data_IF_966183423472
#
_entry.id   IF_966183423472
#
_cell.length_a   1.000
_cell.length_b   1.000
_cell.length_c   1.000
_cell.angle_alpha   90.00
_cell.angle_beta   90.00
_cell.angle_gamma   90.00
#
_symmetry.space_group_name_H-M   'P 1'
#
loop_
_entity.id
_entity.type
_entity.pdbx_description
1 polymer ?
#
# COMPACT_ATOMS: atom_id res chain seq x y z
N UNK A 1 -30.65 22.65 25.18
CA UNK A 1 -31.20 20.86 25.41
C UNK A 1 -30.54 20.38 24.05
N UNK A 2 -29.41 20.06 23.60
CA UNK A 2 -29.01 19.23 22.90
C UNK A 2 -29.71 17.98 22.65
N UNK A 3 -30.48 17.72 21.48
CA UNK A 3 -30.90 16.74 21.18
C UNK A 3 -30.22 15.94 20.71
N UNK A 4 -29.80 14.93 20.69
CA UNK A 4 -28.59 13.69 20.07
C UNK A 4 -29.61 13.26 19.78
N UNK A 5 -30.21 12.94 18.50
CA UNK A 5 -31.00 12.11 17.81
C UNK A 5 -29.99 10.81 17.36
N UNK A 6 -29.75 9.90 18.00
CA UNK A 6 -29.18 8.43 18.05
C UNK A 6 -29.55 8.25 16.53
N UNK A 7 -28.79 7.82 15.60
CA UNK A 7 -28.83 7.56 14.41
C UNK A 7 -28.88 5.78 14.93
N UNK A 8 -29.81 5.57 13.70
CA UNK A 8 -30.22 3.81 14.17
C UNK A 8 -28.98 3.80 13.26
N UNK A 9 -27.76 2.70 14.00
CA UNK A 9 -26.56 2.51 13.52
C UNK A 9 -27.53 0.89 13.05
N UNK A 10 -27.26 0.32 12.05
CA UNK A 10 -28.00 -1.00 12.17
C UNK A 10 -26.59 -1.85 11.84
N UNK A 11 -26.21 -2.68 13.00
CA UNK A 11 -25.23 -3.92 12.78
C UNK A 11 -25.10 -5.19 11.74
N UNK A 12 -24.54 -4.74 10.66
CA UNK A 12 -24.48 -5.90 9.87
C UNK A 12 -24.02 -7.21 10.98
N UNK A 13 -24.79 -8.44 10.50
CA UNK A 13 -23.86 -9.61 10.86
C UNK A 13 -22.53 -9.61 10.63
N UNK A 14 -21.58 -9.59 12.11
CA UNK A 14 -20.21 -10.09 11.68
C UNK A 14 -19.85 -11.25 11.21
N UNK A 15 -19.55 -11.17 10.02
CA UNK A 15 -18.55 -12.04 9.56
C UNK A 15 -16.56 -11.93 9.57
N UNK A 16 -16.14 -13.17 10.39
CA UNK A 16 -15.48 -13.14 10.76
C UNK A 16 -13.91 -12.58 9.15
N UNK A 17 -13.32 -12.40 9.98
CA UNK A 17 -12.28 -11.16 8.92
C UNK A 17 -12.85 -10.08 8.03
N UNK A 18 -14.02 -10.01 8.53
CA UNK A 18 -14.91 -8.32 7.52
C UNK A 18 -14.68 -7.18 8.58
N UNK A 19 -14.69 -7.54 9.84
CA UNK A 19 -14.73 -6.20 10.50
C UNK A 19 -16.15 -5.85 11.10
N UNK A 20 -16.37 -4.68 11.61
CA UNK A 20 -17.58 -4.38 12.17
C UNK A 20 -17.73 -3.37 10.80
N UNK A 21 -19.24 -3.28 10.67
CA UNK A 21 -19.64 -2.26 9.73
C UNK A 21 -20.97 -1.91 9.91
N UNK A 22 -20.92 -0.23 9.95
CA UNK A 22 -22.16 0.22 10.38
C UNK A 22 -22.45 1.02 9.56
N UNK A 23 -24.19 1.09 8.91
CA UNK A 23 -24.67 1.90 8.02
C UNK A 23 -25.20 2.72 8.38
N UNK A 24 -25.60 4.28 8.26
CA UNK A 24 -25.83 5.20 8.13
C UNK A 24 -27.31 5.48 7.42
N UNK A 25 -28.42 6.34 7.42
CA UNK A 25 -29.53 6.89 6.82
C UNK A 25 -29.27 7.20 5.80
N UNK A 26 -27.64 7.97 5.66
CA UNK A 26 -27.64 9.06 4.26
C UNK A 26 -26.59 8.07 3.48
N UNK A 27 -26.92 6.83 3.10
CA UNK A 27 -26.09 6.02 2.75
C UNK A 27 -24.03 6.00 2.85
N UNK A 28 -24.07 6.44 3.79
CA UNK A 28 -23.05 6.59 4.81
C UNK A 28 -22.36 5.47 5.25
N UNK A 29 -21.34 4.31 5.06
CA UNK A 29 -21.08 3.49 5.57
C UNK A 29 -19.55 3.45 6.46
N UNK A 30 -19.52 3.31 7.64
CA UNK A 30 -18.15 2.86 8.27
C UNK A 30 -17.58 1.44 8.69
N UNK A 31 -16.64 0.91 8.34
CA UNK A 31 -16.27 -0.10 8.57
C UNK A 31 -14.90 0.09 9.32
N UNK A 32 -14.52 -1.05 10.93
CA UNK A 32 -13.68 -0.88 11.54
C UNK A 32 -13.50 -1.82 11.35
N UNK A 33 -12.12 -2.39 10.89
CA UNK A 33 -11.19 -4.00 10.70
C UNK A 33 -9.88 -4.09 11.23
N UNK A 34 -9.36 -4.88 11.48
CA UNK A 34 -8.34 -5.07 12.05
C UNK A 34 -7.34 -6.29 11.86
N UNK A 35 -6.11 -6.87 12.14
CA UNK A 35 -5.45 -7.75 12.25
C UNK A 35 -4.38 -8.04 13.16
N UNK A 36 -4.18 -9.18 13.76
CA UNK A 36 -3.28 -9.37 15.00
C UNK A 36 -2.44 -10.73 14.27
N UNK A 37 -0.93 -10.46 13.92
CA UNK A 37 0.22 -11.45 13.47
C UNK A 37 1.03 -11.78 14.12
N UNK A 38 0.88 -12.62 14.78
CA UNK A 38 1.89 -13.03 15.91
C UNK A 38 2.91 -13.97 15.16
N UNK A 39 4.05 -14.30 15.63
CA UNK A 39 5.39 -14.70 14.55
C UNK A 39 6.50 -15.46 15.30
N UNK A 40 6.36 -17.04 15.38
CA UNK A 40 7.57 -16.93 15.58
C UNK A 40 8.52 -17.86 14.42
N UNK A 41 9.81 -17.35 14.92
CA UNK A 41 10.76 -17.38 14.09
C UNK A 41 11.97 -18.35 14.43
N UNK A 42 12.81 -19.11 14.23
CA UNK A 42 13.14 -20.00 14.34
C UNK A 42 14.80 -20.23 13.53
N UNK A 43 15.86 -19.40 13.26
CA UNK A 43 17.03 -19.53 12.63
C UNK A 43 18.41 -19.93 12.65
N UNK A 44 18.83 -20.89 11.99
CA UNK A 44 19.91 -21.35 12.12
C UNK A 44 21.42 -21.06 11.28
N UNK A 45 22.29 -20.91 11.29
CA UNK A 45 22.94 -20.05 10.52
C UNK A 45 24.33 -21.32 10.71
N UNK A 46 24.47 -22.08 9.51
CA UNK A 46 25.84 -22.83 8.83
C UNK A 46 26.78 -21.74 8.79
N UNK A 47 28.49 -22.12 9.23
CA UNK A 47 29.15 -21.36 9.35
C UNK A 47 30.12 -22.49 8.44
N UNK A 48 30.75 -21.98 7.55
CA UNK A 48 31.94 -22.84 6.24
C UNK A 48 32.56 -24.02 7.47
N UNK A 49 33.46 -23.37 8.24
CA UNK A 49 33.95 -23.73 8.82
C UNK A 49 33.73 -24.91 10.16
N UNK A 50 32.65 -25.56 9.96
CA UNK A 50 32.54 -26.66 10.93
C UNK A 50 31.64 -26.23 12.30
N UNK A 51 30.59 -26.11 12.24
CA UNK A 51 29.66 -26.59 13.24
C UNK A 51 29.31 -25.37 14.42
N UNK A 52 29.27 -24.10 14.27
CA UNK A 52 28.49 -23.57 15.23
C UNK A 52 27.08 -23.17 15.06
N UNK A 53 26.02 -24.07 14.99
CA UNK A 53 24.59 -23.91 15.01
C UNK A 53 24.11 -22.98 15.73
N UNK A 54 24.24 -21.43 15.22
CA UNK A 54 24.03 -20.06 15.64
C UNK A 54 22.12 -20.89 15.87
N UNK A 55 21.76 -20.62 16.97
CA UNK A 55 19.97 -21.06 16.90
C UNK A 55 19.67 -19.57 17.79
N UNK A 56 18.98 -18.64 17.10
CA UNK A 56 18.03 -17.74 17.21
C UNK A 56 16.47 -17.79 17.07
N UNK A 57 16.18 -17.88 18.64
CA UNK A 57 14.71 -18.18 18.24
C UNK A 57 14.13 -16.60 18.75
N UNK A 58 12.60 -16.19 17.99
CA UNK A 58 12.50 -15.06 18.52
C UNK A 58 10.99 -15.31 18.11
N UNK A 59 9.95 -14.38 19.52
CA UNK A 59 8.32 -14.23 19.34
C UNK A 59 8.69 -13.63 19.24
N UNK A 60 7.53 -12.62 18.36
CA UNK A 60 7.61 -11.20 17.91
C UNK A 60 5.91 -10.74 17.44
N UNK A 61 5.84 -9.76 18.09
CA UNK A 61 4.10 -9.16 17.07
C UNK A 61 4.75 -8.78 14.76
N UNK A 62 5.01 -9.64 14.56
CA UNK A 62 4.40 -9.03 12.87
C UNK A 62 3.87 -7.81 12.61
N UNK A 63 2.99 -8.10 12.95
CA UNK A 63 1.61 -6.71 12.77
C UNK A 63 0.66 -6.66 13.80
N UNK A 64 0.07 -5.38 13.78
CA UNK A 64 -1.20 -5.67 14.75
C UNK A 64 -1.80 -4.21 13.92
N UNK A 65 -2.76 -4.28 13.19
CA UNK A 65 -3.24 -3.13 12.03
C UNK A 65 -4.49 -3.04 12.32
N UNK A 66 -4.78 -1.76 12.34
CA UNK A 66 -6.24 -1.51 13.39
C UNK A 66 -6.37 -0.37 11.45
N UNK A 67 -7.46 -0.49 10.71
CA UNK A 67 -8.29 0.08 9.84
C UNK A 67 -9.94 0.53 9.95
N UNK A 68 -9.70 1.74 9.69
CA UNK A 68 -10.65 2.52 9.51
C UNK A 68 -11.06 2.79 7.97
N UNK A 69 -12.13 2.69 7.27
CA UNK A 69 -12.71 2.82 6.36
C UNK A 69 -14.09 3.28 6.11
N UNK A 70 -14.57 4.24 5.20
CA UNK A 70 -15.42 4.49 5.61
C UNK A 70 -16.27 4.98 3.83
N UNK A 71 -17.39 5.00 3.44
CA UNK A 71 -17.88 5.29 1.97
C UNK A 71 -19.60 6.04 1.85
N UNK A 72 -18.98 7.14 0.94
CA UNK A 72 -20.74 8.09 0.99
C UNK A 72 -20.45 7.75 -0.09
N UNK A 73 -21.98 6.80 -0.69
CA UNK A 73 -22.38 7.07 -2.49
C UNK A 73 -22.71 8.33 -2.66
N UNK A 74 -23.60 8.56 -1.99
CA UNK A 74 -24.38 10.19 -2.64
C UNK A 74 -22.96 11.12 -2.86
N UNK A 75 -22.02 11.23 -2.05
CA UNK A 75 -21.09 11.92 -3.01
C UNK A 75 -19.76 11.54 -3.29
N UNK A 76 -19.95 9.89 -4.18
CA UNK A 76 -18.95 9.42 -4.82
C UNK A 76 -17.42 9.17 -3.97
N UNK A 77 -17.61 9.52 -1.91
CA UNK A 77 -16.34 9.70 -1.24
C UNK A 77 -16.29 8.44 -0.74
N UNK A 78 -14.83 8.08 -0.92
CA UNK A 78 -14.44 7.03 -0.05
C UNK A 78 -13.01 7.53 1.05
N UNK A 79 -12.75 7.12 2.19
CA UNK A 79 -11.94 7.36 3.35
C UNK A 79 -11.27 6.24 3.44
N UNK A 80 -9.72 6.14 3.65
CA UNK A 80 -9.27 4.79 4.72
C UNK A 80 -8.27 5.99 5.58
N UNK A 81 -7.94 5.42 6.94
CA UNK A 81 -7.00 5.55 7.87
C UNK A 81 -6.84 4.14 8.36
N UNK A 82 -5.64 3.91 8.66
CA UNK A 82 -4.87 2.39 8.69
C UNK A 82 -3.40 2.71 9.69
N UNK A 83 -3.63 2.23 10.51
CA UNK A 83 -2.57 2.04 11.56
C UNK A 83 -1.71 1.08 11.60
N UNK A 84 -0.22 0.74 11.78
CA UNK A 84 0.20 -0.51 11.86
C UNK A 84 0.90 -0.09 13.91
N UNK A 85 0.38 -1.07 14.50
CA UNK A 85 1.09 -0.60 15.83
C UNK A 85 1.74 -1.66 16.23
N UNK A 86 2.50 -2.49 15.53
CA UNK A 86 3.16 -3.66 15.87
C UNK A 86 5.10 -2.72 16.31
N UNK A 87 5.33 -1.52 15.56
CA UNK A 87 6.26 -1.10 16.23
C UNK A 87 7.45 -1.67 15.05
N UNK A 88 6.94 -2.38 13.54
CA UNK A 88 7.96 -2.91 12.83
C UNK A 88 6.83 -2.10 11.42
N UNK A 89 7.84 -2.23 10.45
CA UNK A 89 7.93 -1.43 9.34
C UNK A 89 7.17 -2.66 8.14
N UNK A 90 6.94 -2.47 7.13
CA UNK A 90 6.46 -3.30 5.47
C UNK A 90 7.64 -3.80 5.74
N UNK A 91 8.73 -3.69 5.81
CA UNK A 91 10.39 -4.25 5.50
C UNK A 91 10.72 -5.11 6.48
N UNK A 92 10.03 -5.17 7.85
CA UNK A 92 10.91 -5.77 8.74
C UNK A 92 11.67 -5.13 9.83
N UNK A 93 12.00 -3.49 8.96
CA UNK A 93 13.03 -3.18 10.08
C UNK A 93 11.80 -2.30 11.40
N UNK A 94 12.46 -1.99 12.23
CA UNK A 94 11.69 -1.21 13.70
C UNK A 94 11.64 -0.20 12.72
N UNK A 95 9.98 0.58 13.23
CA UNK A 95 9.49 1.56 13.04
C UNK A 95 8.51 2.49 13.88
N UNK A 96 8.94 3.95 14.11
CA UNK A 96 7.98 4.65 15.39
C UNK A 96 6.84 5.47 14.80
N UNK A 97 6.84 4.79 13.10
CA UNK A 97 5.23 5.32 11.96
C UNK A 97 4.55 4.45 12.56
N UNK A 98 3.66 4.94 12.91
CA UNK A 98 2.59 3.88 13.40
C UNK A 98 1.21 4.51 12.03
N UNK A 99 1.05 5.57 11.48
CA UNK A 99 0.50 6.06 10.44
C UNK A 99 0.84 5.55 9.36
N UNK A 100 0.04 4.57 8.47
CA UNK A 100 0.16 3.80 7.21
C UNK A 100 -0.48 4.55 6.24
N UNK A 101 -1.63 4.32 6.44
CA UNK A 101 -2.28 5.00 5.54
C UNK A 101 -3.10 6.11 5.89
N UNK A 102 -3.72 7.31 5.11
CA UNK A 102 -4.96 7.90 5.49
C UNK A 102 -5.28 9.09 4.07
N UNK A 103 -6.02 8.59 3.42
CA UNK A 103 -6.44 9.55 2.01
C UNK A 103 -7.93 9.59 1.94
N UNK A 104 -8.07 10.32 0.99
CA UNK A 104 -9.66 10.63 0.59
C UNK A 104 -10.09 10.08 -1.01
N UNK A 105 -10.35 9.45 -1.31
CA UNK A 105 -10.83 9.04 -3.24
C UNK A 105 -12.24 9.98 -3.32
N UNK A 106 -11.92 10.80 -4.24
CA UNK A 106 -13.13 10.74 -5.19
C UNK A 106 -13.41 9.78 -6.41
N UNK A 107 -14.67 9.59 -6.53
CA UNK A 107 -14.90 9.09 -7.76
C UNK A 107 -15.39 9.77 -8.63
N UNK A 108 -15.13 10.33 -9.72
CA UNK A 108 -15.48 11.28 -10.74
C UNK A 108 -16.79 10.28 -11.33
N UNK A 109 -16.23 8.99 -11.78
CA UNK A 109 -17.20 8.23 -12.22
C UNK A 109 -16.89 7.33 -12.38
N UNK A 110 -17.87 6.13 -12.80
CA UNK A 110 -17.39 4.43 -12.69
C UNK A 110 -15.98 3.93 -12.93
N UNK A 111 -15.05 4.68 -13.67
CA UNK A 111 -14.13 4.43 -14.53
C UNK A 111 -12.73 5.10 -14.17
N UNK A 112 -12.89 6.40 -13.32
CA UNK A 112 -12.12 7.74 -12.97
C UNK A 112 -11.93 7.61 -11.44
N UNK A 113 -11.23 7.57 -11.15
CA UNK A 113 -10.86 7.92 -9.26
C UNK A 113 -9.87 8.53 -9.09
N UNK A 114 -9.82 9.86 -8.36
CA UNK A 114 -9.05 10.89 -8.07
C UNK A 114 -8.70 10.34 -6.33
N UNK A 115 -7.70 10.11 -6.10
CA UNK A 115 -7.43 9.99 -4.61
C UNK A 115 -6.51 11.08 -3.96
N UNK A 116 -6.24 11.58 -2.92
CA UNK A 116 -5.37 12.66 -2.18
C UNK A 116 -5.11 12.03 -0.54
N UNK A 117 -3.89 12.30 0.01
CA UNK A 117 -3.37 11.53 0.82
C UNK A 117 -1.89 10.65 0.94
N UNK A 118 -1.91 9.99 2.03
CA UNK A 118 -0.98 8.94 2.11
C UNK A 118 -1.16 7.94 1.92
N UNK A 119 -0.47 6.85 0.71
CA UNK A 119 -1.29 5.36 0.35
C UNK A 119 0.20 5.02 0.19
N UNK A 120 0.02 3.64 0.07
CA UNK A 120 1.04 2.98 -0.80
C UNK A 120 1.03 2.95 -2.63
N UNK A 121 2.58 3.49 -2.78
CA UNK A 121 2.46 3.44 -4.27
C UNK A 121 2.14 2.43 -5.31
N UNK A 122 1.94 2.25 -6.23
CA UNK A 122 1.38 1.50 -7.45
C UNK A 122 2.77 1.62 -8.40
N UNK A 123 3.51 2.74 -8.81
CA UNK A 123 4.40 3.00 -9.59
C UNK A 123 5.86 2.28 -9.26
N UNK A 124 5.81 1.62 -7.62
CA UNK A 124 6.97 1.09 -7.21
C UNK A 124 6.99 -0.52 -8.13
N UNK A 125 5.79 -1.19 -7.57
CA UNK A 125 5.72 -2.57 -8.32
C UNK A 125 4.46 -3.04 -8.05
N UNK A 126 3.94 -3.86 -8.62
CA UNK A 126 2.46 -4.91 -8.02
C UNK A 126 2.01 -5.41 -6.62
N UNK A 127 3.15 -5.55 -5.96
CA UNK A 127 3.28 -6.48 -4.73
C UNK A 127 2.49 -5.47 -3.26
N UNK A 128 3.17 -3.78 -3.90
CA UNK A 128 2.81 -2.89 -2.54
C UNK A 128 1.48 -3.04 -2.81
N UNK A 129 -0.08 -2.42 -3.45
CA UNK A 129 -0.85 -2.30 -2.97
C UNK A 129 -1.42 -3.87 -2.41
N UNK A 130 -0.90 -4.72 -2.51
CA UNK A 130 -1.80 -6.28 -2.09
C UNK A 130 -1.91 -6.03 -0.21
N UNK A 131 -2.56 -6.50 -0.04
CA UNK A 131 -2.54 -6.89 1.82
C UNK A 131 -1.60 -7.66 2.52
N UNK A 132 -1.17 -6.88 3.26
CA UNK A 132 -0.06 -8.13 3.95
C UNK A 132 -0.77 -9.33 4.79
N UNK A 133 -2.34 -8.92 4.79
CA UNK A 133 -2.98 -9.79 5.53
C UNK A 133 -3.29 -11.29 4.43
N UNK A 134 -3.20 -10.91 3.20
CA UNK A 134 -3.07 -11.64 1.93
C UNK A 134 -1.92 -12.63 1.09
N UNK A 135 -0.67 -11.93 1.90
CA UNK A 135 0.70 -12.33 1.54
C UNK A 135 0.23 -13.77 1.61
N UNK A 136 0.80 -14.65 1.05
CA UNK A 136 1.28 -16.03 0.79
C UNK A 136 2.26 -16.54 2.24
N UNK A 137 3.92 -15.46 2.20
CA UNK A 137 4.43 -15.56 3.12
C UNK A 137 4.23 -14.75 4.13
N UNK A 138 5.18 -14.19 4.82
CA UNK A 138 4.60 -13.63 5.86
C UNK A 138 5.27 -12.24 5.77
N UNK A 139 6.46 -12.24 5.15
CA UNK A 139 7.58 -11.04 4.53
C UNK A 139 7.24 -10.62 3.42
N UNK A 140 6.94 -9.40 2.64
CA UNK A 140 7.13 -8.96 1.20
C UNK A 140 8.31 -9.57 0.43
N UNK A 141 8.04 -10.01 -1.50
CA UNK A 141 9.62 -9.92 -2.01
C UNK A 141 10.89 -9.61 -1.39
N UNK A 142 11.63 -9.91 -1.55
CA UNK A 142 13.19 -9.04 -1.99
C UNK A 142 12.90 -8.03 -2.77
N UNK A 143 12.46 -8.19 -3.78
CA UNK A 143 12.37 -6.89 -4.18
C UNK A 143 11.62 -5.57 -4.03
N UNK A 144 10.60 -6.03 -3.49
CA UNK A 144 9.53 -4.93 -2.47
C UNK A 144 10.99 -4.17 -1.68
N UNK A 145 11.31 -5.07 -0.84
CA UNK A 145 12.40 -4.57 -0.15
C UNK A 145 13.61 -3.97 -0.25
N UNK A 146 13.61 -4.15 -0.91
CA UNK A 146 15.39 -3.82 -2.07
C UNK A 146 14.96 -2.07 -2.50
N UNK A 147 13.95 -1.90 -3.66
CA UNK A 147 13.33 -0.97 -4.42
C UNK A 147 12.81 0.00 -4.01
N UNK A 148 11.51 -0.67 -3.29
CA UNK A 148 10.27 0.32 -3.40
C UNK A 148 10.62 1.20 -1.97
N UNK A 149 9.98 2.59 -2.19
CA UNK A 149 9.73 3.87 -1.62
C UNK A 149 8.26 3.37 -0.53
N UNK A 150 7.52 2.28 -0.93
CA UNK A 150 6.20 1.51 -0.65
C UNK A 150 5.26 2.47 -0.55
N UNK A 151 4.90 3.70 0.53
CA UNK A 151 3.95 4.50 0.71
C UNK A 151 4.89 6.07 0.38
N UNK A 152 3.59 6.98 -0.04
CA UNK A 152 4.22 8.59 0.19
C UNK A 152 2.85 9.13 -0.23
N UNK A 153 3.17 10.14 0.52
CA UNK A 153 1.91 11.31 0.25
C UNK A 153 1.78 12.19 -0.93
N UNK A 154 0.32 12.52 -1.35
CA UNK A 154 0.23 13.18 -2.88
C UNK A 154 -1.07 12.81 -3.28
N UNK A 155 -1.01 12.89 -4.70
CA UNK A 155 -2.43 12.74 -5.52
C UNK A 155 -2.37 11.46 -6.39
N UNK A 156 -3.16 11.12 -6.40
CA UNK A 156 -3.45 9.71 -7.12
C UNK A 156 -4.39 9.49 -8.45
N UNK A 157 -4.16 9.49 -9.40
CA UNK A 157 -5.40 9.12 -10.38
C UNK A 157 -5.45 7.48 -10.69
N UNK A 158 -6.27 6.71 -10.83
CA UNK A 158 -6.97 5.98 -11.67
C UNK A 158 -7.82 5.97 -12.95
N UNK A 159 -7.48 5.19 -13.83
CA UNK A 159 -8.64 5.86 -14.79
C UNK A 159 -8.68 3.35 -15.82
N UNK A 160 -9.69 3.32 -15.43
CA UNK A 160 -9.45 2.07 -16.30
C UNK A 160 -10.48 2.28 -17.76
N UNK A 161 -9.89 1.88 -18.56
CA UNK A 161 -10.37 1.36 -20.31
C UNK A 161 -10.82 0.39 -20.55
N UNK A 162 -12.37 -0.10 -20.99
CA UNK A 162 -12.86 -1.32 -21.01
C UNK A 162 -12.59 -1.09 -23.04
N UNK A 163 -12.05 -2.56 -23.77
CA UNK A 163 -12.14 -2.65 -24.90
C UNK A 163 -13.56 -3.50 -25.29
N UNK A 164 -13.91 -3.54 -26.71
CA UNK A 164 -15.16 -4.23 -27.03
C UNK A 164 -14.65 -5.08 -26.62
N UNK A 165 -13.51 -6.12 -26.69
CA UNK A 165 -13.24 -7.53 -27.25
C UNK A 165 -13.19 -8.09 -25.42
N UNK A 166 -13.92 -7.30 -24.58
CA UNK A 166 -13.56 -7.58 -22.86
C UNK A 166 -12.12 -7.26 -22.47
N UNK A 167 -11.09 -7.23 -23.16
CA UNK A 167 -9.58 -6.81 -22.63
C UNK A 167 -9.93 -5.29 -21.48
N UNK A 168 -9.00 -4.99 -20.50
CA UNK A 168 -8.97 -4.06 -19.77
C UNK A 168 -7.78 -3.11 -19.93
N UNK A 169 -7.18 -1.98 -19.87
CA UNK A 169 -6.24 -1.09 -19.53
C UNK A 169 -6.30 -0.19 -18.36
N UNK A 170 -5.70 -0.77 -17.21
CA UNK A 170 -5.95 0.29 -16.01
C UNK A 170 -4.63 1.25 -16.36
N UNK A 171 -4.45 2.26 -15.85
CA UNK A 171 -3.67 2.99 -16.09
C UNK A 171 -3.37 4.07 -14.20
N UNK A 172 -2.59 3.64 -13.64
CA UNK A 172 -2.44 5.10 -12.57
C UNK A 172 -1.21 6.02 -12.81
N UNK A 173 -1.56 6.82 -12.00
CA UNK A 173 -0.96 7.90 -12.64
C UNK A 173 -0.37 8.56 -10.95
N UNK A 174 0.61 8.93 -10.47
CA UNK A 174 0.78 9.96 -9.11
C UNK A 174 1.68 10.66 -8.81
N UNK A 175 1.54 11.87 -8.22
CA UNK A 175 2.29 12.81 -8.51
C UNK A 175 2.27 13.11 -6.97
N UNK A 176 3.40 13.03 -6.00
CA UNK A 176 3.71 12.84 -4.20
C UNK A 176 5.15 13.90 -3.89
N UNK A 177 5.09 13.70 -2.67
CA UNK A 177 5.94 14.50 -2.39
C UNK A 177 7.72 13.95 -2.31
N UNK A 178 7.44 13.07 -2.65
CA UNK A 178 8.56 12.10 -2.83
C UNK A 178 9.66 11.77 -1.80
N UNK A 179 9.55 12.06 -0.05
CA UNK A 179 10.18 12.26 1.16
C UNK A 179 9.75 10.82 1.17
N UNK A 180 8.45 10.15 1.21
CA UNK A 180 7.95 8.78 2.15
C UNK A 180 6.56 9.44 2.80
N UNK A 181 6.77 7.91 3.72
CA UNK A 181 6.02 8.41 4.43
C UNK A 181 5.81 8.85 5.65
N UNK A 182 4.67 9.81 6.17
CA UNK A 182 4.97 10.45 7.37
C UNK A 182 5.60 11.64 7.47
N UNK A 183 6.28 12.36 6.44
CA UNK A 183 6.60 13.29 6.21
C UNK A 183 5.90 14.12 6.06
N UNK A 184 5.43 14.71 7.06
CA UNK A 184 4.18 16.05 6.93
C UNK A 184 5.10 17.62 7.36
N UNK A 185 5.76 17.56 7.71
CA UNK A 185 6.64 18.70 8.07
C UNK A 185 7.86 19.35 7.42
N UNK A 186 8.20 18.42 7.01
CA UNK A 186 9.36 19.31 5.91
C UNK A 186 9.58 18.59 4.45
N UNK A 187 9.64 19.10 3.79
CA UNK A 187 9.95 18.64 2.23
C UNK A 187 11.13 18.85 1.44
N UNK A 188 11.67 17.89 1.32
CA UNK A 188 13.36 17.36 0.73
C UNK A 188 13.48 17.59 -0.43
N UNK A 189 14.02 18.18 -1.45
CA UNK A 189 13.80 18.22 -2.76
C UNK A 189 12.82 18.36 -3.69
N UNK A 190 12.62 17.53 -5.25
CA UNK A 190 11.53 17.74 -5.74
C UNK A 190 10.36 17.21 -5.48
N UNK A 191 9.31 17.00 -6.25
CA UNK A 191 7.95 15.90 -6.66
C UNK A 191 8.33 14.35 -7.12
N UNK A 192 7.94 13.51 -7.03
CA UNK A 192 7.32 12.27 -7.54
C UNK A 192 6.81 12.17 -8.33
N UNK A 193 7.48 12.06 -9.89
CA UNK A 193 6.21 11.74 -10.44
C UNK A 193 6.31 10.11 -10.96
N UNK A 194 5.04 9.40 -10.99
CA UNK A 194 4.92 7.94 -10.97
C UNK A 194 4.01 7.68 -11.95
N UNK A 195 3.79 6.25 -12.19
CA UNK A 195 2.94 5.42 -13.28
C UNK A 195 3.04 3.95 -13.31
N UNK A 196 1.32 3.59 -13.33
CA UNK A 196 1.96 2.26 -13.65
C UNK A 196 0.78 2.03 -14.37
N UNK A 197 0.85 0.74 -15.23
CA UNK A 197 -0.12 0.53 -16.63
C UNK A 197 -0.15 -1.10 -16.20
N UNK A 198 -1.77 -1.39 -16.25
CA UNK A 198 -1.84 -2.85 -16.33
C UNK A 198 -3.15 -3.32 -17.42
N UNK A 199 -2.40 -4.44 -18.14
CA UNK A 199 -2.87 -4.66 -19.17
C UNK A 199 -3.61 -5.79 -18.97
N UNK A 200 -5.17 -6.31 -19.17
CA UNK A 200 -5.81 -7.49 -18.94
C UNK A 200 -6.53 -8.10 -20.67
N UNK A 201 -5.87 -8.72 -21.17
CA UNK A 201 -5.98 -9.37 -22.05
C UNK A 201 -7.48 -10.39 -22.09
N UNK A 202 -7.41 -10.96 -20.75
CA UNK A 202 -8.52 -12.04 -20.77
C UNK A 202 -9.66 -11.28 -19.76
N UNK A 203 -9.77 -10.17 -19.29
CA UNK A 203 -10.46 -9.44 -18.59
C UNK A 203 -10.19 -9.31 -17.36
N UNK A 204 -11.38 -8.70 -16.49
CA UNK A 204 -10.71 -8.13 -15.05
C UNK A 204 -10.64 -9.86 -14.31
N UNK A 205 -9.65 -9.50 -12.79
CA UNK A 205 -9.40 -10.95 -12.29
C UNK A 205 -10.78 -10.65 -11.30
N UNK A 206 -11.49 -11.62 -10.40
CA UNK A 206 -12.40 -11.87 -9.55
C UNK A 206 -12.04 -11.03 -8.18
N UNK A 207 -12.86 -9.96 -7.52
CA UNK A 207 -12.14 -9.88 -6.53
C UNK A 207 -10.79 -9.08 -6.37
N UNK A 208 -10.24 -8.37 -7.61
CA UNK A 208 -8.84 -7.83 -7.46
C UNK A 208 -8.05 -8.90 -7.55
N UNK A 209 -8.41 -10.30 -8.12
CA UNK A 209 -6.71 -11.47 -7.64
C UNK A 209 -5.79 -11.02 -8.09
N UNK A 210 -5.72 -10.03 -9.20
CA UNK A 210 -4.22 -9.43 -9.48
C UNK A 210 -3.12 -8.93 -8.47
N UNK A 211 -3.96 -8.64 -7.49
CA UNK A 211 -3.20 -7.76 -5.99
C UNK A 211 -3.25 -9.22 -4.85
N UNK A 212 -3.18 -10.38 -5.37
CA UNK A 212 -2.80 -11.19 -4.76
C UNK A 212 -1.87 -12.23 -5.18
N UNK A 213 -0.95 -12.96 -4.16
CA UNK A 213 0.08 -13.83 -4.45
C UNK A 213 -0.43 -14.98 -4.96
N UNK A 214 -1.54 -15.81 -5.01
CA UNK A 214 -1.74 -16.75 -5.39
C UNK A 214 -3.37 -16.70 -5.80
N UNK A 215 -3.81 -17.65 -7.43
CA UNK A 215 -5.20 -17.68 -7.42
C UNK A 215 -6.29 -18.07 -6.08
N UNK A 216 -6.34 -17.27 -5.30
CA UNK A 216 -6.95 -17.53 -3.88
C UNK A 216 -8.71 -17.52 -4.31
N UNK A 217 -8.91 -16.89 -5.55
CA UNK A 217 -10.01 -16.48 -6.20
C UNK A 217 -10.60 -17.68 -6.99
N UNK A 218 -9.81 -18.61 -7.31
CA UNK A 218 -10.42 -19.90 -7.66
C UNK A 218 -10.74 -19.64 -9.22
N UNK A 219 -10.19 -18.53 -10.43
CA UNK A 219 -10.42 -18.41 -10.87
C UNK A 219 -11.18 -19.19 -12.39
N UNK A 220 -11.86 -19.45 -13.10
CA UNK A 220 -12.81 -20.25 -13.78
C UNK A 220 -12.16 -20.06 -15.16
N UNK A 221 -11.56 -19.20 -15.57
CA UNK A 221 -11.02 -18.64 -16.85
C UNK A 221 -9.66 -18.40 -16.64
N UNK A 222 -8.71 -18.47 -18.02
CA UNK A 222 -7.08 -17.81 -18.02
C UNK A 222 -7.68 -16.47 -17.33
N UNK A 223 -6.52 -15.97 -16.80
CA UNK A 223 -6.10 -14.43 -16.13
C UNK A 223 -4.79 -14.58 -16.78
N UNK A 224 -4.75 -13.26 -17.18
CA UNK A 224 -3.35 -12.47 -17.36
C UNK A 224 -3.03 -11.21 -17.29
N UNK A 225 -2.33 -10.53 -16.68
CA UNK A 225 -2.12 -9.18 -16.78
C UNK A 225 -0.40 -8.95 -16.86
N UNK A 226 -0.35 -8.03 -17.53
CA UNK A 226 1.04 -7.37 -17.54
C UNK A 226 1.24 -6.20 -17.30
N UNK A 227 1.79 -5.77 -16.45
CA UNK A 227 2.07 -4.58 -15.78
C UNK A 227 3.52 -3.90 -16.04
N UNK A 228 3.80 -2.50 -16.48
CA UNK A 228 4.82 -1.95 -16.69
C UNK A 228 4.44 -0.85 -15.52
N UNK A 229 5.74 -0.37 -14.64
CA UNK A 229 5.78 0.89 -13.66
C UNK A 229 6.87 1.58 -14.23
N UNK A 230 6.69 3.00 -13.77
CA UNK A 230 8.05 3.91 -13.95
C UNK A 230 7.72 4.65 -12.60
N UNK A 231 8.51 5.32 -12.19
CA UNK A 231 8.97 6.57 -11.39
C UNK A 231 9.86 7.30 -11.20
N UNK A 232 10.15 8.58 -11.20
CA UNK A 232 10.53 9.69 -11.43
C UNK A 232 10.77 10.97 -9.76
N UNK A 233 11.56 10.51 -9.02
CA UNK A 233 11.50 11.38 -8.26
C UNK A 233 13.34 12.51 -7.57
N UNK A 234 12.61 13.72 -8.14
CA UNK A 234 13.49 14.75 -8.14
C UNK A 234 14.31 15.31 -6.46
N UNK A 235 15.25 14.60 -6.36
CA UNK A 235 16.00 14.52 -5.49
C UNK A 235 15.47 13.57 -4.06
N UNK A 236 16.01 12.33 -3.61
CA UNK A 236 15.33 12.02 -2.47
C UNK A 236 16.47 12.49 -1.45
N UNK A 237 15.44 12.38 -0.79
CA UNK A 237 16.09 12.71 1.46
C UNK A 237 16.48 11.68 1.95
N UNK A 238 16.10 10.71 1.58
CA UNK A 238 16.43 9.05 2.68
C UNK A 238 16.92 8.15 1.67
N UNK A 239 17.31 7.00 1.87
CA UNK A 239 17.69 5.83 1.11
C UNK A 239 16.15 5.32 0.41
N UNK A 240 15.96 5.05 -0.47
CA UNK A 240 15.11 5.20 -1.58
C UNK A 240 13.37 5.76 -1.36
N UNK A 241 13.58 6.53 -0.69
CA UNK A 241 12.90 7.92 -0.96
C UNK A 241 11.36 7.24 0.08
N UNK A 242 12.17 6.56 1.31
CA UNK A 242 11.16 5.54 2.34
C UNK A 242 10.67 6.49 3.58
N UNK A 243 11.68 6.84 3.94
CA UNK A 243 11.70 7.73 5.27
C UNK A 243 12.01 8.78 5.17
N UNK A 244 11.43 9.83 5.76
CA UNK A 244 10.66 10.78 5.34
C UNK A 244 12.00 12.08 6.10
N UNK A 245 12.90 12.82 5.79
CA UNK A 245 13.54 14.08 6.47
C UNK A 245 14.94 13.42 7.33
N UNK A 246 15.75 12.41 6.52
CA UNK A 246 16.69 12.03 6.93
C UNK A 246 17.89 12.35 5.86
N UNK A 247 18.24 13.35 5.11
CA UNK A 247 19.71 13.53 4.54
C UNK A 247 20.76 12.89 4.97
N UNK A 248 20.83 11.82 3.63
CA UNK A 248 22.10 10.83 3.46
C UNK A 248 23.11 11.16 2.97
N UNK A 249 22.81 12.33 2.13
CA UNK A 249 23.52 12.75 0.87
C UNK A 249 23.96 13.86 1.41
N UNK A 250 25.29 13.54 1.16
CA UNK A 250 25.97 14.91 1.27
C UNK A 250 27.28 15.42 0.28
N UNK A 251 27.07 16.66 -0.54
CA UNK A 251 28.29 17.03 -1.37
C UNK A 251 29.79 16.92 -0.26
N UNK A 252 30.87 17.02 -1.58
CA UNK A 252 32.33 16.94 -1.08
C UNK A 252 32.75 17.95 0.18
N UNK A 253 31.73 18.94 -0.40
CA UNK A 253 31.74 20.34 0.89
C UNK A 253 31.12 20.24 1.88
N UNK A 254 30.28 19.35 1.70
CA UNK A 254 29.02 19.04 3.32
C UNK A 254 27.86 19.54 2.97
N UNK A 255 27.44 20.18 1.93
CA UNK A 255 26.17 20.48 1.50
C UNK A 255 25.70 19.40 0.96
N UNK A 256 23.77 19.66 1.56
CA UNK A 256 22.73 18.72 1.15
C UNK A 256 23.00 18.37 -1.04
N UNK A 257 23.34 17.26 -0.72
CA UNK A 257 22.80 16.95 -2.33
C UNK A 257 22.07 15.83 -2.95
N UNK A 258 21.29 16.16 -3.13
CA UNK A 258 19.89 14.92 -3.14
C UNK A 258 19.93 14.44 -4.54
N UNK A 259 20.40 13.05 -5.03
CA UNK A 259 19.87 12.88 -6.01
C UNK A 259 18.67 12.15 -6.50
N UNK A 260 18.81 12.45 -7.65
CA UNK A 260 17.41 12.21 -8.59
C UNK A 260 17.48 10.70 -8.17
N UNK A 261 15.77 9.90 -8.26
CA UNK A 261 16.10 8.28 -8.43
C UNK A 261 15.19 8.06 -9.42
N UNK A 262 15.51 6.88 -10.26
CA UNK A 262 14.44 6.46 -11.04
C UNK A 262 14.36 5.14 -10.76
N UNK A 263 12.84 4.42 -11.17
CA UNK A 263 12.81 2.92 -10.58
C UNK A 263 11.62 3.14 -12.48
N UNK A 264 12.29 1.56 -13.05
CA UNK A 264 11.63 0.99 -13.77
C UNK A 264 11.02 -0.54 -13.64
N UNK A 265 10.07 -1.23 -14.17
CA UNK A 265 9.81 -2.74 -13.69
C UNK A 265 8.75 -2.81 -14.28
N UNK A 266 8.55 -4.02 -15.17
CA UNK A 266 7.83 -4.87 -15.46
C UNK A 266 7.33 -6.13 -14.39
N UNK A 267 6.35 -6.22 -14.44
CA UNK A 267 5.62 -7.55 -14.18
C UNK A 267 4.29 -8.31 -14.53
N UNK A 268 4.34 -9.81 -14.36
CA UNK A 268 3.40 -10.66 -15.60
C UNK A 268 3.18 -11.51 -14.76
N UNK A 269 1.89 -12.00 -14.53
CA UNK A 269 0.71 -12.74 -13.65
C UNK A 269 -0.46 -13.16 -14.31
#
# INVERSE_FOLDING_TARGET
SLCVNGQNASFNTYNFGEGLEFVGEDDHSFKLGGYIQPFVESRFVFNDSLVENYNDNRFRLRRLRLRLSGNNTQHNLSYRIQFDLSGVSETGDESSNLLLDAFLTYSINKRTKLTFGQRSLRSDNRELPMSSATLQLVERSRLTSSFASIRDFGFFLQRDFRFKNGSFLRNYLEITSGDGMNNFTKDFGGLKYGGRIDFLPFGLFTNMGQFRQADVMRERSLKLVVGFNYSFNNGISSRRGREGGQILYLDSLGNESLPDFIKMGADLM
#
